data_IF_925277998493
#
_entry.id   IF_925277998493
#
_cell.length_a   1.000
_cell.length_b   1.000
_cell.length_c   1.000
_cell.angle_alpha   90.00
_cell.angle_beta   90.00
_cell.angle_gamma   90.00
#
_symmetry.space_group_name_H-M   'P 1'
#
loop_
_entity.id
_entity.type
_entity.pdbx_description
1 polymer ?
#
# COMPACT_ATOMS: atom_id res chain seq x y z
N UNK A 1 8.15 28.89 -4.04
CA UNK A 1 9.38 28.31 -4.81
C UNK A 1 8.82 28.05 -6.45
N UNK A 2 8.32 27.05 -6.71
CA UNK A 2 7.83 26.88 -7.92
C UNK A 2 7.24 28.42 -8.89
N UNK A 3 6.24 28.73 -8.56
CA UNK A 3 5.74 30.17 -8.95
C UNK A 3 7.00 31.55 -9.27
N UNK A 4 7.81 31.41 -8.56
CA UNK A 4 8.81 32.40 -8.52
C UNK A 4 10.09 31.92 -9.59
N UNK A 5 10.04 30.51 -9.98
CA UNK A 5 10.87 29.71 -10.77
C UNK A 5 10.27 30.21 -12.42
N UNK A 6 8.44 30.00 -12.37
CA UNK A 6 7.92 30.02 -13.48
C UNK A 6 7.87 31.54 -13.62
N UNK A 7 7.35 32.81 -13.37
CA UNK A 7 7.67 33.87 -12.79
C UNK A 7 9.34 34.09 -13.80
N UNK A 8 9.88 33.89 -13.22
CA UNK A 8 11.45 34.47 -13.82
C UNK A 8 11.97 33.80 -15.26
N UNK A 9 11.20 32.91 -15.22
CA UNK A 9 11.12 31.59 -17.01
C UNK A 9 10.71 32.63 -17.96
N UNK A 10 9.41 33.35 -17.65
CA UNK A 10 8.48 33.81 -18.39
C UNK A 10 9.15 34.86 -18.59
N UNK A 11 9.95 35.93 -17.45
CA UNK A 11 9.98 37.15 -17.73
C UNK A 11 11.55 37.03 -18.36
N UNK A 12 12.74 36.26 -18.21
CA UNK A 12 14.11 36.27 -19.03
C UNK A 12 14.03 35.12 -19.72
N UNK A 13 12.96 34.21 -20.39
CA UNK A 13 12.98 33.22 -21.48
C UNK A 13 13.99 32.12 -20.75
N UNK A 14 13.67 31.15 -21.30
CA UNK A 14 14.02 29.42 -21.13
C UNK A 14 15.84 29.16 -21.19
N UNK A 15 16.20 30.32 -22.01
CA UNK A 15 17.51 30.56 -22.44
C UNK A 15 19.00 30.97 -21.36
N UNK A 16 18.35 31.22 -20.65
CA UNK A 16 18.88 31.54 -19.32
C UNK A 16 19.25 30.67 -17.88
N UNK A 17 18.35 29.30 -18.34
CA UNK A 17 18.34 28.10 -17.47
C UNK A 17 19.60 27.64 -18.07
N UNK A 18 20.61 27.26 -16.81
CA UNK A 18 21.58 27.22 -16.59
C UNK A 18 21.59 26.10 -15.95
N UNK A 19 21.89 24.54 -16.85
CA UNK A 19 21.91 23.33 -16.55
C UNK A 19 23.27 23.20 -15.53
N UNK A 20 23.15 23.12 -14.00
CA UNK A 20 24.88 22.04 -13.64
C UNK A 20 25.22 21.43 -13.95
N UNK A 21 26.81 21.24 -14.16
CA UNK A 21 27.60 19.64 -14.18
C UNK A 21 27.00 19.04 -13.11
N UNK A 22 27.17 17.88 -13.46
CA UNK A 22 26.53 16.57 -12.95
C UNK A 22 27.31 16.26 -11.29
N UNK A 23 28.48 16.81 -11.00
CA UNK A 23 30.18 16.59 -10.66
C UNK A 23 29.70 17.99 -9.85
N UNK A 24 28.92 18.57 -9.71
CA UNK A 24 28.81 20.05 -8.73
C UNK A 24 28.39 19.23 -7.95
N UNK A 25 29.14 19.73 -6.62
CA UNK A 25 29.42 19.10 -5.20
C UNK A 25 27.85 19.62 -4.46
N UNK A 26 27.07 20.83 -4.82
CA UNK A 26 26.00 21.44 -4.37
C UNK A 26 24.73 20.71 -4.94
N UNK A 27 24.65 19.63 -5.31
CA UNK A 27 24.02 18.79 -6.38
C UNK A 27 23.75 17.59 -5.37
N UNK A 28 24.55 16.75 -5.52
CA UNK A 28 25.15 15.75 -4.00
C UNK A 28 24.47 16.46 -2.46
N UNK A 29 24.96 17.81 -2.10
CA UNK A 29 24.53 18.10 -0.84
C UNK A 29 23.04 18.45 -0.82
N UNK A 30 22.55 18.56 -2.26
CA UNK A 30 21.15 19.47 -1.88
C UNK A 30 20.06 17.72 -2.03
N UNK A 31 20.37 16.54 -2.86
CA UNK A 31 19.79 15.54 -2.74
C UNK A 31 20.04 14.40 -1.70
N UNK A 32 21.15 14.65 -1.09
CA UNK A 32 21.07 14.30 0.12
C UNK A 32 20.21 14.78 1.72
N UNK A 33 20.25 15.95 1.65
CA UNK A 33 19.39 17.13 2.58
C UNK A 33 18.05 16.47 2.25
N UNK A 34 17.69 16.33 0.55
CA UNK A 34 16.58 16.20 0.76
C UNK A 34 15.93 15.09 0.99
N UNK A 35 16.71 13.69 0.61
CA UNK A 35 16.68 12.44 1.23
C UNK A 35 16.56 12.24 2.73
N UNK A 36 17.37 12.73 3.46
CA UNK A 36 17.21 13.14 4.97
C UNK A 36 15.75 13.75 5.43
N UNK A 37 15.44 14.99 4.67
CA UNK A 37 14.93 15.50 5.51
C UNK A 37 13.91 15.25 4.77
N UNK A 38 13.25 14.25 3.72
CA UNK A 38 11.92 13.75 3.21
C UNK A 38 12.03 12.54 4.21
N UNK A 39 12.44 11.14 4.65
CA UNK A 39 12.16 10.51 5.32
C UNK A 39 12.24 10.79 7.03
N UNK A 40 12.81 11.72 7.16
CA UNK A 40 11.96 12.35 9.08
C UNK A 40 11.14 13.19 8.49
N UNK A 41 10.29 13.73 8.07
CA UNK A 41 9.07 14.41 7.56
C UNK A 41 8.37 12.94 7.42
N UNK A 42 8.51 12.37 6.70
CA UNK A 42 7.68 11.01 6.88
C UNK A 42 7.91 10.41 7.93
N UNK A 43 8.90 9.95 8.57
CA UNK A 43 8.70 9.18 10.29
C UNK A 43 7.75 10.01 10.70
N UNK A 44 8.15 11.35 10.79
CA UNK A 44 7.10 11.86 11.35
C UNK A 44 5.65 12.22 11.49
N UNK A 45 5.45 12.09 9.98
CA UNK A 45 4.28 11.66 9.74
C UNK A 45 3.15 10.74 10.66
N UNK A 46 4.30 9.26 10.30
CA UNK A 46 3.70 8.23 10.68
C UNK A 46 3.56 8.17 12.05
N UNK A 47 4.61 8.70 12.99
CA UNK A 47 4.39 8.50 14.54
C UNK A 47 3.21 9.69 14.79
N UNK A 48 2.98 10.65 14.35
CA UNK A 48 1.79 11.45 14.70
C UNK A 48 0.47 10.94 14.26
N UNK A 49 0.35 9.91 13.08
CA UNK A 49 -0.37 9.12 12.50
C UNK A 49 -0.83 7.93 13.34
N UNK A 50 -0.19 6.81 12.36
CA UNK A 50 -0.95 5.45 12.86
C UNK A 50 0.01 4.90 13.32
N UNK A 51 1.63 5.18 13.24
CA UNK A 51 2.59 4.40 13.93
C UNK A 51 2.72 5.03 15.43
N UNK A 52 1.80 5.40 16.16
CA UNK A 52 1.76 5.40 18.25
C UNK A 52 2.48 4.92 19.06
N UNK A 53 2.36 4.45 19.78
CA UNK A 53 3.28 4.21 20.73
C UNK A 53 2.31 2.84 21.03
N UNK A 54 0.83 2.67 21.05
CA UNK A 54 -0.06 1.83 21.30
C UNK A 54 0.14 0.67 20.52
N UNK A 55 0.34 1.26 18.68
CA UNK A 55 0.46 0.34 17.43
C UNK A 55 2.06 -0.06 17.79
N UNK A 56 2.93 0.37 17.62
CA UNK A 56 4.23 0.33 17.91
C UNK A 56 4.60 -1.10 18.48
N UNK A 57 3.84 -1.08 20.15
CA UNK A 57 3.69 -2.27 21.19
C UNK A 57 2.99 -3.14 20.62
N UNK A 58 2.23 -2.94 19.74
CA UNK A 58 1.72 -4.61 19.28
C UNK A 58 2.32 -5.08 18.58
N UNK A 59 2.96 -4.28 16.98
CA UNK A 59 3.89 -4.75 16.39
C UNK A 59 5.16 -5.45 17.02
N UNK A 60 6.19 -4.92 17.94
CA UNK A 60 7.03 -5.40 19.11
C UNK A 60 6.68 -6.49 19.75
N UNK A 61 5.57 -6.61 20.19
CA UNK A 61 5.54 -7.98 21.46
C UNK A 61 4.59 -9.20 20.51
N UNK A 62 4.47 -8.60 19.28
CA UNK A 62 4.06 -10.05 18.11
C UNK A 62 5.36 -10.61 18.06
N UNK A 63 4.68 -12.35 17.89
CA UNK A 63 6.42 -13.18 17.50
C UNK A 63 6.22 -13.47 15.80
N UNK A 64 5.19 -12.53 15.10
CA UNK A 64 4.33 -12.79 13.98
C UNK A 64 5.27 -11.72 13.32
N UNK A 65 5.71 -12.49 12.08
CA UNK A 65 6.75 -11.79 10.84
C UNK A 65 5.91 -11.36 9.72
N UNK A 66 5.82 -10.60 9.41
CA UNK A 66 5.48 -9.49 8.44
C UNK A 66 6.24 -9.77 6.84
N UNK A 67 5.59 -10.56 5.63
CA UNK A 67 6.27 -10.53 4.47
C UNK A 67 6.12 -9.27 3.35
N UNK A 68 6.81 -8.80 2.94
CA UNK A 68 6.44 -7.19 2.02
C UNK A 68 7.17 -7.53 1.06
N UNK A 69 6.00 -7.66 0.04
CA UNK A 69 6.63 -7.96 -1.32
C UNK A 69 6.71 -6.80 -2.42
N UNK A 70 8.13 -6.07 -2.51
CA UNK A 70 8.44 -4.92 -2.82
C UNK A 70 8.24 -4.86 -4.48
N UNK A 71 7.90 -5.97 -4.97
CA UNK A 71 7.85 -5.84 -6.89
C UNK A 71 8.72 -5.27 -7.25
N UNK A 72 10.22 -5.06 -6.38
CA UNK A 72 11.26 -4.45 -7.53
C UNK A 72 10.70 -2.61 -7.52
N UNK A 73 9.97 -2.13 -6.78
CA UNK A 73 9.48 -1.18 -6.49
C UNK A 73 10.47 -0.22 -5.45
N UNK A 74 10.25 1.00 -5.26
CA UNK A 74 11.31 2.14 -5.26
C UNK A 74 11.19 2.76 -3.22
N UNK A 75 10.01 1.63 -2.74
CA UNK A 75 9.88 2.18 -1.10
C UNK A 75 10.71 1.17 -0.14
N UNK A 76 11.50 0.03 -0.59
CA UNK A 76 12.42 -0.08 0.00
C UNK A 76 13.35 0.55 0.72
N UNK A 77 14.26 1.24 0.22
CA UNK A 77 14.99 2.17 0.38
C UNK A 77 14.93 3.13 1.83
N UNK A 78 13.91 3.85 1.67
CA UNK A 78 12.87 4.62 2.37
C UNK A 78 12.18 4.25 3.53
N UNK A 79 11.56 2.93 3.14
CA UNK A 79 10.73 2.21 4.68
C UNK A 79 11.46 1.57 5.69
N UNK A 80 12.50 0.53 5.00
CA UNK A 80 13.50 0.08 5.65
C UNK A 80 14.02 0.74 6.77
N UNK A 81 14.95 1.80 6.32
CA UNK A 81 14.96 2.79 6.73
C UNK A 81 13.98 3.20 8.16
N UNK A 82 13.23 3.65 7.87
CA UNK A 82 11.86 3.50 8.72
C UNK A 82 11.65 3.00 10.12
N UNK A 83 11.66 1.44 9.23
CA UNK A 83 11.23 0.40 9.94
C UNK A 83 12.38 0.00 11.05
N UNK A 84 13.41 0.58 10.88
CA UNK A 84 14.89 0.20 11.42
C UNK A 84 14.68 1.32 12.80
N UNK A 85 14.54 2.43 12.15
CA UNK A 85 14.37 3.53 13.39
C UNK A 85 13.49 4.11 14.45
N UNK A 86 12.59 2.95 13.70
CA UNK A 86 11.64 2.96 15.02
C UNK A 86 11.08 1.80 16.12
N UNK A 87 12.57 0.94 15.60
CA UNK A 87 12.93 -0.71 15.98
C UNK A 87 12.04 -2.02 16.43
N UNK A 88 11.62 -2.06 14.71
CA UNK A 88 10.89 -3.11 14.48
C UNK A 88 11.19 -3.58 12.86
N UNK A 89 12.41 -3.47 12.40
CA UNK A 89 12.47 -4.06 11.32
C UNK A 89 13.01 -5.39 11.59
N UNK A 90 13.09 -6.22 12.43
CA UNK A 90 13.21 -7.35 12.50
C UNK A 90 11.79 -8.04 12.22
N UNK A 91 10.58 -7.36 12.40
CA UNK A 91 9.08 -7.81 12.28
C UNK A 91 9.41 -7.87 11.12
N UNK A 92 9.70 -7.05 9.82
CA UNK A 92 9.86 -7.30 8.09
C UNK A 92 10.67 -8.43 7.54
N UNK A 93 10.39 -8.86 6.67
CA UNK A 93 10.67 -10.04 5.71
C UNK A 93 10.55 -9.34 4.19
N UNK A 94 11.44 -8.84 3.91
CA UNK A 94 11.42 -7.72 2.43
C UNK A 94 11.47 -9.28 1.22
N UNK A 95 11.13 -9.27 0.10
CA UNK A 95 10.90 -10.13 -1.37
C UNK A 95 11.19 -8.93 -2.21
N UNK A 96 12.07 -9.67 -3.18
CA UNK A 96 11.80 -8.94 -4.15
C UNK A 96 12.51 -7.30 -4.09
N UNK A 97 13.46 -7.09 -3.14
CA UNK A 97 13.73 -5.77 -2.17
C UNK A 97 14.29 -4.35 -3.36
N UNK A 98 14.83 -5.31 -4.31
CA UNK A 98 15.76 -4.25 -5.05
C UNK A 98 15.34 -3.60 -6.45
N UNK A 99 15.69 -2.66 -6.73
CA UNK A 99 14.68 -1.90 -7.66
C UNK A 99 14.86 -2.45 -9.23
N UNK A 100 13.75 -3.03 -9.64
CA UNK A 100 13.95 -3.47 -11.09
C UNK A 100 13.02 -2.68 -11.88
N UNK A 101 13.54 -2.08 -13.00
CA UNK A 101 12.71 -1.87 -13.72
C UNK A 101 11.07 -2.40 -14.85
N UNK A 102 12.10 -3.57 -14.54
CA UNK A 102 10.91 -4.76 -15.02
C UNK A 102 10.20 -5.67 -14.02
N UNK A 103 10.19 -4.83 -13.06
CA UNK A 103 9.48 -5.85 -11.88
C UNK A 103 9.85 -6.98 -11.46
N UNK A 104 10.85 -7.70 -11.56
CA UNK A 104 11.19 -8.97 -11.39
C UNK A 104 10.25 -9.74 -12.68
N UNK A 105 10.50 -9.33 -13.39
CA UNK A 105 9.26 -9.81 -15.12
C UNK A 105 8.14 -10.04 -14.34
N UNK A 106 7.27 -9.59 -13.57
CA UNK A 106 6.36 -9.44 -13.33
C UNK A 106 5.43 -8.83 -14.00
N UNK A 107 4.46 -9.36 -14.77
CA UNK A 107 3.41 -8.52 -16.05
C UNK A 107 3.65 -9.10 -17.06
N UNK A 108 3.29 -8.56 -18.03
CA UNK A 108 3.03 -9.04 -19.31
C UNK A 108 4.10 -8.21 -20.19
N UNK A 109 5.27 -9.29 -20.66
CA UNK A 109 6.34 -8.03 -21.74
C UNK A 109 6.47 -9.27 -22.78
N UNK A 110 6.80 -8.64 -24.21
CA UNK A 110 7.31 -9.40 -25.08
C UNK A 110 8.50 -8.98 -25.57
N UNK A 111 9.37 -10.31 -25.91
CA UNK A 111 10.78 -9.79 -26.47
C UNK A 111 10.96 -9.71 -28.07
N UNK A 112 11.93 -8.55 -28.43
CA UNK A 112 11.86 -8.52 -29.69
C UNK A 112 12.93 -9.50 -30.15
N UNK A 113 12.84 -9.81 -31.70
CA UNK A 113 14.36 -10.24 -32.21
C UNK A 113 15.36 -10.27 -31.56
N UNK A 114 15.77 -8.95 -30.81
CA UNK A 114 17.16 -8.89 -30.49
C UNK A 114 17.34 -8.96 -28.95
N UNK A 115 16.13 -8.96 -28.27
CA UNK A 115 16.48 -9.92 -26.77
C UNK A 115 15.42 -8.55 -26.17
N UNK A 116 15.56 -7.30 -26.51
CA UNK A 116 14.58 -6.03 -25.73
C UNK A 116 13.66 -6.41 -25.59
N UNK A 117 13.12 -6.50 -23.84
CA UNK A 117 11.99 -7.11 -23.50
C UNK A 117 11.24 -5.23 -23.76
N UNK A 118 10.10 -5.59 -23.96
CA UNK A 118 8.93 -4.18 -23.96
C UNK A 118 7.58 -4.92 -23.57
N UNK A 119 7.68 -4.01 -22.35
CA UNK A 119 5.94 -3.94 -21.17
C UNK A 119 5.47 -3.94 -22.15
N UNK A 120 3.58 -4.54 -22.05
CA UNK A 120 2.49 -3.65 -22.97
C UNK A 120 1.35 -4.27 -21.58
N UNK A 121 1.70 -5.38 -20.67
CA UNK A 121 0.47 -5.05 -19.95
C UNK A 121 1.36 -4.76 -18.15
N UNK A 122 1.43 -3.57 -17.36
CA UNK A 122 2.12 -3.19 -15.87
C UNK A 122 1.25 -3.52 -15.09
N UNK A 123 0.10 -3.91 -14.93
CA UNK A 123 -0.61 -4.82 -14.08
C UNK A 123 -0.08 -5.55 -12.88
N UNK A 124 0.41 -4.82 -11.69
CA UNK A 124 0.75 -5.85 -10.77
C UNK A 124 -0.34 -5.72 -9.75
N UNK A 125 -1.22 -5.80 -9.94
CA UNK A 125 -2.38 -5.38 -8.71
C UNK A 125 -2.67 -7.19 -8.79
N UNK A 126 -1.99 -7.73 -7.43
CA UNK A 126 -2.19 -9.33 -7.25
C UNK A 126 -3.83 -10.14 -7.00
N UNK A 127 -4.76 -8.75 -6.62
CA UNK A 127 -6.33 -9.41 -6.49
C UNK A 127 -6.60 -9.56 -8.13
N UNK A 128 -6.38 -9.38 -9.16
CA UNK A 128 -6.80 -10.08 -10.48
C UNK A 128 -6.47 -11.13 -10.70
N UNK A 129 -7.83 -11.57 -11.36
CA UNK A 129 -8.45 -13.65 -11.22
C UNK A 129 -7.85 -13.74 -12.60
N UNK A 130 -7.68 -14.05 -13.07
CA UNK A 130 -7.13 -14.85 -14.74
C UNK A 130 -7.68 -16.42 -14.78
N UNK A 131 -8.23 -16.96 -15.78
CA UNK A 131 -8.26 -18.29 -16.02
C UNK A 131 -7.04 -18.64 -16.71
N UNK A 132 -6.23 -19.74 -16.66
CA UNK A 132 -5.64 -20.95 -17.54
C UNK A 132 -6.12 -21.50 -18.70
N UNK A 133 -5.44 -22.04 -19.44
CA UNK A 133 -6.06 -22.30 -20.69
C UNK A 133 -7.13 -23.68 -20.78
N UNK A 134 -6.77 -24.41 -19.30
CA UNK A 134 -7.96 -25.10 -19.48
C UNK A 134 -8.98 -24.95 -18.23
N UNK A 135 -9.34 -23.18 -18.25
CA UNK A 135 -10.08 -22.52 -17.46
C UNK A 135 -10.50 -22.19 -15.58
N UNK A 136 -9.13 -22.85 -14.91
CA UNK A 136 -8.92 -23.24 -13.86
C UNK A 136 -8.29 -21.28 -13.58
N UNK A 137 -8.91 -21.04 -12.81
CA UNK A 137 -9.22 -19.69 -11.86
C UNK A 137 -7.25 -19.97 -11.26
N UNK A 138 -6.69 -18.83 -11.42
CA UNK A 138 -5.57 -18.54 -11.19
C UNK A 138 -5.55 -16.28 -10.51
N UNK A 139 -3.97 -16.39 -10.05
CA UNK A 139 -4.12 -15.06 -9.69
C UNK A 139 -2.42 -14.76 -10.40
N UNK A 140 -2.32 -14.13 -11.94
CA UNK A 140 -0.97 -14.07 -12.87
C UNK A 140 0.13 -13.17 -11.96
N UNK A 141 -0.12 -12.51 -10.66
CA UNK A 141 1.03 -11.79 -10.23
C UNK A 141 1.45 -12.93 -9.29
N UNK A 142 0.56 -13.00 -8.04
CA UNK A 142 0.64 -14.47 -7.19
C UNK A 142 2.16 -15.57 -8.09
N UNK A 143 0.95 -15.94 -8.97
CA UNK A 143 2.52 -16.90 -9.88
C UNK A 143 3.66 -16.54 -10.37
N UNK A 144 3.73 -15.26 -10.56
CA UNK A 144 5.13 -14.94 -11.44
C UNK A 144 5.81 -14.59 -10.33
N UNK A 145 4.62 -14.41 -8.85
CA UNK A 145 6.11 -14.21 -7.56
C UNK A 145 6.46 -15.39 -7.00
N UNK A 146 6.03 -16.78 -7.42
CA UNK A 146 6.50 -17.90 -6.96
C UNK A 146 6.28 -18.10 -5.62
N UNK A 147 5.37 -17.94 -5.43
CA UNK A 147 4.78 -18.26 -3.84
C UNK A 147 5.10 -19.25 -3.00
N UNK A 148 4.30 -20.27 -3.88
CA UNK A 148 4.46 -21.54 -3.72
C UNK A 148 6.07 -22.35 -2.93
N UNK A 149 6.82 -21.45 -3.38
CA UNK A 149 8.16 -21.59 -3.94
C UNK A 149 8.87 -20.94 -2.40
N UNK A 150 8.60 -19.51 -1.98
CA UNK A 150 9.36 -18.61 -1.51
C UNK A 150 8.18 -18.29 -0.42
N UNK A 151 7.26 -18.53 0.14
CA UNK A 151 6.20 -19.00 1.66
C UNK A 151 6.27 -20.58 1.45
N UNK A 152 7.12 -21.33 1.48
CA UNK A 152 7.45 -22.49 1.93
C UNK A 152 7.60 -22.72 3.19
N UNK A 153 8.58 -22.04 4.27
CA UNK A 153 8.67 -21.81 5.66
C UNK A 153 8.19 -21.05 6.07
N UNK A 154 7.30 -20.15 5.58
CA UNK A 154 6.17 -19.31 6.56
C UNK A 154 5.45 -19.76 7.16
N UNK A 155 4.93 -20.01 8.52
CA UNK A 155 4.04 -20.52 9.54
C UNK A 155 2.97 -19.90 9.02
N UNK A 156 1.41 -20.44 8.93
CA UNK A 156 0.05 -20.21 9.27
C UNK A 156 0.09 -18.68 10.16
N UNK A 157 -0.62 -17.84 9.53
CA UNK A 157 -0.57 -16.55 10.51
C UNK A 157 -0.06 -15.35 9.30
N UNK A 158 1.22 -15.92 8.83
CA UNK A 158 2.10 -14.67 8.08
C UNK A 158 1.11 -13.78 7.31
N UNK A 159 1.36 -12.81 7.42
CA UNK A 159 0.82 -11.70 6.69
C UNK A 159 2.01 -12.02 5.24
N UNK A 160 1.49 -10.95 4.52
CA UNK A 160 2.31 -11.18 3.03
C UNK A 160 1.21 -9.99 1.98
N UNK A 161 2.51 -8.68 2.17
CA UNK A 161 1.84 -7.45 1.99
C UNK A 161 2.17 -7.43 0.56
N UNK A 162 1.67 -7.14 -0.16
CA UNK A 162 2.17 -6.83 -2.22
C UNK A 162 1.71 -5.58 -2.27
N UNK A 163 2.76 -5.03 -2.66
CA UNK A 163 2.75 -3.23 -3.23
C UNK A 163 2.99 -3.24 -4.41
N UNK A 164 2.29 -1.96 -4.99
CA UNK A 164 3.11 -1.92 -6.14
C UNK A 164 3.70 -1.14 -6.63
N UNK A 165 5.09 -0.98 -7.54
CA UNK A 165 6.25 -0.02 -7.75
C UNK A 165 6.36 1.34 -6.81
N UNK A 166 4.73 1.73 -7.11
CA UNK A 166 4.90 3.32 -6.57
C UNK A 166 4.72 3.48 -5.18
N UNK A 167 4.31 2.31 -4.66
CA UNK A 167 3.57 1.77 -3.33
C UNK A 167 2.14 2.87 -2.75
N UNK A 168 1.59 3.01 -4.30
CA UNK A 168 0.22 3.54 -3.98
C UNK A 168 -0.94 2.28 -3.69
N UNK A 169 -0.79 1.34 -4.44
CA UNK A 169 -1.57 0.32 -4.36
C UNK A 169 -0.91 -0.98 -3.10
N UNK A 170 -2.03 -1.98 -2.55
CA UNK A 170 -1.90 -2.61 -1.39
C UNK A 170 -2.59 -3.80 -1.52
N UNK A 171 -2.18 -5.22 -1.51
CA UNK A 171 -2.89 -6.45 -1.92
C UNK A 171 -2.82 -7.04 -0.47
N UNK A 172 -3.21 -7.44 0.51
CA UNK A 172 -2.72 -8.51 1.50
C UNK A 172 -3.54 -9.64 1.08
N UNK A 173 -2.70 -10.53 2.14
CA UNK A 173 -2.62 -11.36 2.33
C UNK A 173 -2.46 -12.43 3.32
N UNK A 174 -2.98 -13.52 3.63
CA UNK A 174 -2.47 -14.23 4.71
C UNK A 174 -2.45 -15.93 4.42
N UNK A 175 -1.13 -16.38 4.92
CA UNK A 175 -0.87 -17.93 5.40
C UNK A 175 -2.25 -18.60 5.98
N UNK A 176 -3.15 -19.43 5.58
CA UNK A 176 -4.11 -19.98 6.02
C UNK A 176 -4.09 -21.87 6.45
N UNK A 177 -4.61 -22.00 7.42
CA UNK A 177 -4.67 -23.34 6.73
C UNK A 177 -6.20 -23.90 5.80
N UNK A 178 -5.67 -24.68 4.93
CA UNK A 178 -6.87 -25.67 4.24
C UNK A 178 -8.30 -25.69 4.80
N UNK A 179 -7.99 -26.41 6.23
CA UNK A 179 -9.44 -26.62 6.77
C UNK A 179 -10.66 -25.14 6.71
N UNK A 180 -9.84 -23.91 6.36
CA UNK A 180 -10.25 -22.56 6.35
C UNK A 180 -11.33 -22.49 5.04
N UNK A 181 -10.85 -23.19 3.88
CA UNK A 181 -11.26 -23.30 2.57
C UNK A 181 -12.98 -22.64 2.57
N UNK A 182 -13.93 -23.96 3.35
CA UNK A 182 -14.97 -23.60 3.72
C UNK A 182 -15.57 -22.16 3.90
N UNK A 183 -14.96 -21.82 5.46
CA UNK A 183 -15.20 -20.66 5.83
C UNK A 183 -15.00 -19.37 4.91
N UNK A 184 -13.50 -19.29 4.39
CA UNK A 184 -13.24 -18.39 3.32
C UNK A 184 -13.70 -18.19 2.35
N UNK A 185 -14.46 -19.15 1.67
CA UNK A 185 -15.63 -19.05 0.40
C UNK A 185 -17.07 -18.56 0.94
N UNK A 186 -17.40 -18.90 1.85
CA UNK A 186 -18.60 -18.12 2.57
C UNK A 186 -18.46 -16.62 2.55
N UNK A 187 -17.49 -16.32 2.72
CA UNK A 187 -16.93 -15.14 3.34
C UNK A 187 -16.66 -14.01 1.97
N UNK A 188 -16.72 -15.30 0.40
CA UNK A 188 -16.11 -14.64 -0.99
C UNK A 188 -14.83 -13.90 -0.39
N UNK A 189 -13.35 -14.82 0.01
CA UNK A 189 -12.48 -14.40 0.28
C UNK A 189 -11.47 -15.57 -0.84
N UNK A 190 -10.95 -15.07 -1.73
CA UNK A 190 -10.39 -16.18 -2.70
C UNK A 190 -8.77 -16.35 -1.84
N UNK A 191 -8.62 -16.95 -2.48
CA UNK A 191 -7.70 -18.15 -1.93
C UNK A 191 -6.48 -18.92 -3.00
N UNK A 192 -5.13 -19.03 -3.03
CA UNK A 192 -4.05 -19.80 -3.36
C UNK A 192 -3.67 -20.89 -2.78
N UNK A 193 -3.58 -22.34 -3.33
CA UNK A 193 -3.37 -23.01 -2.88
C UNK A 193 -1.93 -23.64 -2.66
N UNK A 194 -0.61 -23.90 -1.46
CA UNK A 194 0.28 -23.89 -1.16
C UNK A 194 0.41 -25.62 -1.01
N UNK A 195 1.37 -25.93 -0.40
CA UNK A 195 2.11 -26.78 0.30
C UNK A 195 1.76 -27.26 1.51
N UNK A 196 1.46 -28.72 1.61
CA UNK A 196 1.28 -29.05 3.23
C UNK A 196 0.36 -28.96 4.04
N UNK A 197 -1.04 -28.62 3.26
CA UNK A 197 -2.14 -28.04 4.00
C UNK A 197 -2.22 -26.34 3.96
N UNK A 198 -1.76 -25.73 3.43
CA UNK A 198 -1.79 -24.50 3.50
C UNK A 198 -1.99 -23.68 2.04
N UNK A 199 -2.81 -22.76 2.43
CA UNK A 199 -3.48 -21.74 1.67
C UNK A 199 -3.01 -20.32 1.67
N UNK A 200 -2.93 -19.58 0.60
CA UNK A 200 -2.42 -18.15 0.30
C UNK A 200 -3.71 -17.21 0.56
N UNK A 201 -4.56 -16.65 1.53
CA UNK A 201 -5.59 -16.28 1.05
C UNK A 201 -5.64 -14.80 0.35
N UNK A 202 -6.22 -14.74 -0.55
CA UNK A 202 -6.38 -12.56 -1.12
C UNK A 202 -7.36 -12.36 -0.74
N UNK A 203 -6.62 -11.08 -0.21
CA UNK A 203 -7.90 -9.66 0.05
C UNK A 203 -7.87 -8.73 -1.43
N UNK A 204 -8.95 -8.68 -1.59
CA UNK A 204 -9.08 -7.58 -2.34
C UNK A 204 -9.14 -6.29 -1.30
N UNK A 205 -8.53 -5.00 -1.81
CA UNK A 205 -8.72 -4.04 -1.44
C UNK A 205 -9.37 -3.66 -0.72
N UNK A 206 -11.12 -3.77 -1.06
CA UNK A 206 -12.26 -3.35 -0.64
C UNK A 206 -12.21 -4.48 0.94
N UNK A 207 -12.16 -5.49 1.15
CA UNK A 207 -11.79 -6.12 2.19
C UNK A 207 -11.17 -5.83 3.00
N UNK A 208 -9.72 -5.53 2.59
CA UNK A 208 -8.32 -4.58 3.06
C UNK A 208 -8.93 -3.84 3.82
N UNK A 209 -9.25 -2.74 3.33
CA UNK A 209 -9.89 -1.84 3.80
C UNK A 209 -11.10 -1.67 4.85
N UNK A 210 -12.02 -2.31 5.02
CA UNK A 210 -12.93 -2.87 5.44
C UNK A 210 -12.33 -3.29 7.18
N UNK A 211 -11.45 -4.20 6.95
CA UNK A 211 -10.76 -4.87 8.37
C UNK A 211 -9.92 -3.58 8.83
N UNK A 212 -9.41 -2.64 8.22
CA UNK A 212 -8.72 -1.59 8.69
C UNK A 212 -9.64 -0.26 9.39
N UNK A 213 -10.79 -0.36 8.73
CA UNK A 213 -11.69 0.80 9.52
C UNK A 213 -12.25 -0.14 10.50
N UNK A 214 -12.44 -1.53 10.64
CA UNK A 214 -13.21 -1.76 11.64
C UNK A 214 -11.93 -2.39 13.04
N UNK A 215 -10.87 -2.56 12.62
CA UNK A 215 -9.66 -1.87 13.37
C UNK A 215 -9.16 -0.78 14.00
N UNK A 216 -9.82 0.15 13.51
CA UNK A 216 -9.81 1.38 13.84
C UNK A 216 -10.79 1.99 14.70
N UNK A 217 -11.69 1.51 14.35
CA UNK A 217 -13.34 1.83 15.10
C UNK A 217 -12.83 1.28 16.35
N UNK A 218 -12.41 -0.24 16.66
CA UNK A 218 -12.77 -0.83 17.86
C UNK A 218 -11.46 -0.09 19.20
N UNK A 219 -10.34 0.20 18.24
CA UNK A 219 -9.24 0.98 19.00
C UNK A 219 -10.28 2.10 19.42
N UNK A 220 -10.84 3.38 18.55
CA UNK A 220 -11.59 4.31 19.42
C UNK A 220 -12.27 4.38 20.53
N UNK A 221 -12.87 2.98 20.60
CA UNK A 221 -13.92 2.56 20.97
C UNK A 221 -13.31 1.82 22.44
N UNK A 222 -12.65 1.34 22.48
CA UNK A 222 -11.51 0.39 24.00
C UNK A 222 -11.33 2.17 24.14
N UNK A 223 -10.67 3.14 23.63
CA UNK A 223 -9.97 4.29 24.32
C UNK A 223 -10.93 5.61 25.00
N UNK A 224 -12.28 4.99 24.71
CA UNK A 224 -13.62 6.18 24.97
C UNK A 224 -13.60 7.16 24.18
N UNK A 225 -13.14 7.08 22.70
CA UNK A 225 -13.20 8.24 21.67
C UNK A 225 -14.13 8.06 21.06
N UNK A 226 -14.71 6.73 20.58
CA UNK A 226 -15.56 6.31 19.72
C UNK A 226 -16.52 7.73 19.14
N UNK A 227 -17.18 7.60 20.64
CA UNK A 227 -18.48 8.54 20.79
C UNK A 227 -18.36 10.01 20.76
N UNK A 228 -17.28 10.11 21.22
CA UNK A 228 -17.05 11.98 21.49
C UNK A 228 -17.36 12.76 20.40
N UNK A 229 -17.14 12.54 19.13
CA UNK A 229 -17.60 13.02 17.77
C UNK A 229 -18.85 12.29 17.14
N UNK A 230 -19.47 12.83 16.13
CA UNK A 230 -19.64 12.35 15.17
C UNK A 230 -19.29 11.76 14.20
N UNK A 231 -19.31 10.41 13.58
CA UNK A 231 -18.30 9.74 12.79
C UNK A 231 -19.08 9.56 10.89
N UNK A 232 -18.00 9.65 10.26
CA UNK A 232 -18.41 9.60 9.28
C UNK A 232 -17.49 9.16 8.10
N UNK A 233 -18.07 8.49 7.44
CA UNK A 233 -17.15 7.90 6.45
C UNK A 233 -16.90 8.40 4.98
N UNK A 234 -16.02 9.12 3.63
CA UNK A 234 -16.14 9.78 2.39
C UNK A 234 -15.80 8.11 1.69
N UNK A 235 -16.65 7.75 1.21
CA UNK A 235 -16.22 6.82 0.09
C UNK A 235 -15.99 6.94 -1.14
N UNK A 236 -15.38 6.41 -2.91
CA UNK A 236 -15.83 6.57 -3.73
C UNK A 236 -17.30 5.20 -4.11
N UNK A 237 -17.67 6.28 -5.40
CA UNK A 237 -18.37 5.26 -6.33
C UNK A 237 -18.52 4.19 -6.34
N UNK A 238 -16.97 3.45 -6.61
CA UNK A 238 -16.21 2.24 -6.80
C UNK A 238 -15.57 1.42 -5.59
N UNK A 239 -16.03 1.66 -4.56
CA UNK A 239 -16.06 1.19 -3.42
C UNK A 239 -17.24 0.23 -2.99
N UNK A 240 -17.13 -0.72 -2.30
CA UNK A 240 -17.79 -1.70 -2.08
C UNK A 240 -19.32 -1.35 -1.55
N UNK A 241 -20.17 -2.04 -1.81
CA UNK A 241 -21.84 -1.55 -0.65
C UNK A 241 -21.41 -2.22 0.79
N UNK A 242 -20.75 -3.29 1.02
CA UNK A 242 -20.58 -4.09 2.56
C UNK A 242 -20.05 -2.79 3.39
N UNK A 243 -19.60 -1.85 2.77
CA UNK A 243 -19.21 -0.40 3.39
C UNK A 243 -20.21 0.37 4.04
N UNK A 244 -21.13 0.58 3.28
CA UNK A 244 -22.44 1.01 3.37
C UNK A 244 -23.16 0.66 4.70
N UNK A 245 -23.23 -0.66 4.68
CA UNK A 245 -23.68 -1.69 5.27
C UNK A 245 -22.75 -1.85 7.00
N UNK A 246 -21.48 -2.00 6.77
CA UNK A 246 -20.55 -1.63 8.09
C UNK A 246 -20.87 -0.14 8.96
N UNK A 247 -20.87 0.71 7.64
CA UNK A 247 -21.34 2.12 8.14
C UNK A 247 -22.42 2.50 9.26
N UNK A 248 -23.50 1.63 8.48
CA UNK A 248 -24.81 1.72 8.76
C UNK A 248 -24.99 0.85 10.30
N UNK A 249 -24.38 -0.16 10.49
CA UNK A 249 -24.69 -1.16 11.77
C UNK A 249 -24.06 0.05 12.77
N UNK A 250 -22.45 1.05 12.58
CA UNK A 250 -21.94 1.19 13.50
C UNK A 250 -22.19 2.68 13.50
N UNK A 251 -23.73 3.03 12.99
CA UNK A 251 -24.04 4.45 13.42
C UNK A 251 -23.21 5.52 12.65
N UNK A 252 -22.10 4.94 11.68
CA UNK A 252 -21.72 6.09 10.80
C UNK A 252 -22.23 6.82 9.30
N UNK A 253 -21.69 7.93 9.43
CA UNK A 253 -22.49 8.60 7.79
C UNK A 253 -22.10 8.52 6.72
N UNK A 254 -22.49 7.78 5.71
CA UNK A 254 -21.55 7.81 4.81
C UNK A 254 -21.81 8.70 3.22
N UNK A 255 -21.01 9.27 3.04
CA UNK A 255 -20.50 10.28 2.00
C UNK A 255 -20.01 9.63 0.71
N UNK A 256 -20.66 9.79 -0.15
CA UNK A 256 -20.61 8.98 -1.68
C UNK A 256 -19.85 9.81 -2.67
N UNK A 257 -18.78 9.97 -3.41
CA UNK A 257 -18.16 11.08 -3.95
C UNK A 257 -17.46 10.32 -5.34
N UNK A 258 -17.90 11.08 -6.28
CA UNK A 258 -17.03 10.02 -7.76
C UNK A 258 -15.48 9.93 -7.62
N UNK A 259 -15.04 8.74 -8.37
CA UNK A 259 -13.88 8.57 -8.18
C UNK A 259 -12.82 9.52 -8.07
N UNK A 260 -11.98 9.49 -7.45
CA UNK A 260 -10.82 10.74 -7.50
C UNK A 260 -9.99 11.39 -6.11
N UNK A 261 -8.71 11.39 -5.74
CA UNK A 261 -9.02 12.05 -4.09
C UNK A 261 -9.16 13.47 -3.89
N UNK A 262 -9.14 14.18 -5.25
CA UNK A 262 -9.99 15.57 -5.06
C UNK A 262 -11.18 15.35 -4.96
N UNK A 263 -11.97 14.79 -5.14
CA UNK A 263 -13.54 14.84 -4.96
C UNK A 263 -13.68 14.26 -2.82
N UNK A 264 -12.88 13.82 -2.28
CA UNK A 264 -12.73 13.19 -1.13
C UNK A 264 -11.70 14.58 -0.30
N UNK A 265 -11.29 15.09 -1.06
CA UNK A 265 -10.11 15.90 -0.18
C UNK A 265 -11.23 17.33 -0.63
N UNK A 266 -12.42 17.86 -1.17
CA UNK A 266 -13.33 18.65 -1.06
C UNK A 266 -14.08 18.64 -0.25
N UNK A 267 -14.42 17.49 0.21
CA UNK A 267 -15.82 16.71 1.10
C UNK A 267 -14.57 17.24 2.73
N UNK A 268 -13.32 16.74 2.90
CA UNK A 268 -12.89 17.33 3.76
C UNK A 268 -12.77 18.79 4.37
N UNK A 269 -11.90 19.32 3.23
CA UNK A 269 -12.10 20.82 3.44
C UNK A 269 -13.41 21.59 4.11
N UNK A 270 -14.87 21.16 3.30
CA UNK A 270 -15.65 21.31 3.74
C UNK A 270 -16.12 21.44 4.94
N UNK A 271 -15.65 20.10 5.38
CA UNK A 271 -16.03 20.03 6.93
C UNK A 271 -15.25 20.65 8.04
N UNK A 272 -14.05 20.53 7.52
CA UNK A 272 -13.03 21.31 8.46
C UNK A 272 -13.07 22.82 8.16
N UNK A 273 -13.75 23.48 7.26
CA UNK A 273 -14.45 25.08 7.24
C UNK A 273 -15.48 25.28 8.41
N UNK A 274 -16.34 23.77 8.14
CA UNK A 274 -17.57 23.94 8.90
C UNK A 274 -17.33 24.25 10.29
N UNK A 275 -16.20 23.53 10.80
CA UNK A 275 -15.13 23.17 11.94
C UNK A 275 -14.82 24.38 12.75
N UNK A 276 -14.43 25.10 11.89
CA UNK A 276 -12.82 25.78 12.07
C UNK A 276 -13.77 27.54 11.75
N UNK A 277 -14.36 27.82 11.47
CA UNK A 277 -15.17 28.64 10.86
C UNK A 277 -16.60 29.18 11.33
N UNK A 278 -16.54 28.57 12.95
CA UNK A 278 -17.35 28.94 14.20
C UNK A 278 -16.81 29.51 15.39
#
# INVERSE_FOLDING_TARGET
KIKYIFDEVEKNGYYDIKIAANDNPLISQAEMKSLNDGVELYKQYLLDGVAKDANLNLIKNSDDKIVIENVGGSAYGTLSRILKELGIEDKYVWMNKEEDPFFHSIGKYDTDPKGNKTFYDYSVDATVLSKDKDGKPYFPVIKSLHYDENLKNCPIGTAVLITDPDHDRLTVCQIESDDKIQYLKSLGIDYVALDKGRILTVFTANQSFLMIMDFWMQQLKNEGLFENHPRFMIKTTASARSWDEWAKKNNIKVVNVPVGFKEIANVMKKVEKQIMGN
#
